data_IF_458425488105
#
_entry.id   IF_458425488105
#
_cell.length_a   1.000
_cell.length_b   1.000
_cell.length_c   1.000
_cell.angle_alpha   90.00
_cell.angle_beta   90.00
_cell.angle_gamma   90.00
#
_symmetry.space_group_name_H-M   'P 1'
#
loop_
_entity.id
_entity.type
_entity.pdbx_description
1 polymer ?
#
# COMPACT_ATOMS: atom_id res chain seq x y z
N UNK A 1 -41.96 -2.88 -16.08
CA UNK A 1 -41.86 -1.85 -15.58
C UNK A 1 -40.56 -0.93 -15.13
N UNK A 2 -39.53 -0.14 -16.22
CA UNK A 2 -38.46 0.48 -15.66
C UNK A 2 -38.74 1.39 -15.35
N UNK A 3 -38.01 1.49 -13.89
CA UNK A 3 -37.93 3.22 -12.77
C UNK A 3 -37.27 3.83 -13.89
N UNK A 4 -37.92 4.77 -13.85
CA UNK A 4 -37.47 6.16 -14.57
C UNK A 4 -36.24 6.31 -13.40
N UNK A 5 -34.97 6.93 -14.27
CA UNK A 5 -34.23 6.98 -13.13
C UNK A 5 -34.17 8.52 -12.34
N UNK A 6 -33.95 7.94 -11.09
CA UNK A 6 -33.85 9.26 -9.68
C UNK A 6 -33.43 10.70 -10.08
N UNK A 7 -33.81 11.35 -9.83
CA UNK A 7 -32.30 12.60 -10.34
C UNK A 7 -31.38 12.22 -9.28
N UNK A 8 -30.29 13.30 -9.19
CA UNK A 8 -28.89 12.79 -8.74
C UNK A 8 -29.29 12.74 -7.44
N UNK A 9 -28.84 11.38 -7.31
CA UNK A 9 -28.64 10.78 -5.25
C UNK A 9 -28.38 12.13 -4.15
N UNK A 10 -29.05 12.82 -3.95
CA UNK A 10 -28.80 13.43 -2.65
C UNK A 10 -27.35 12.41 -1.80
N UNK A 11 -26.34 14.00 -1.69
CA UNK A 11 -25.19 13.51 -0.57
C UNK A 11 -25.68 12.13 0.47
N UNK A 12 -25.37 11.28 -0.23
CA UNK A 12 -25.62 10.31 1.11
C UNK A 12 -24.50 9.96 1.97
N UNK A 13 -24.39 10.54 3.72
CA UNK A 13 -23.63 10.22 4.18
C UNK A 13 -23.92 9.26 5.11
N UNK A 14 -22.42 7.95 4.89
CA UNK A 14 -22.58 6.75 5.85
C UNK A 14 -21.70 6.96 6.57
N UNK A 15 -21.95 6.44 7.73
CA UNK A 15 -20.62 5.79 8.51
C UNK A 15 -20.19 4.57 8.50
N UNK A 16 -18.97 4.19 7.68
CA UNK A 16 -18.68 2.72 7.27
C UNK A 16 -16.87 2.50 7.44
N UNK A 17 -16.79 1.19 7.52
CA UNK A 17 -15.59 0.95 8.42
C UNK A 17 -14.92 0.39 7.17
N UNK A 18 -14.26 0.88 6.83
CA UNK A 18 -13.18 0.49 5.82
C UNK A 18 -12.81 -1.00 5.62
N UNK A 19 -12.87 -1.61 7.16
CA UNK A 19 -12.49 -3.05 6.73
C UNK A 19 -13.69 -4.09 6.03
N UNK A 20 -14.79 -3.07 6.60
CA UNK A 20 -16.06 -4.01 5.93
C UNK A 20 -15.81 -3.90 4.67
N UNK A 21 -15.63 -3.20 3.56
CA UNK A 21 -15.65 -2.72 2.66
C UNK A 21 -14.50 -3.66 1.62
N UNK A 22 -13.89 -4.07 2.57
CA UNK A 22 -12.80 -5.14 1.53
C UNK A 22 -12.92 -6.66 1.56
N UNK A 23 -13.41 -7.41 0.62
CA UNK A 23 -13.96 -8.57 0.55
C UNK A 23 -12.55 -9.55 1.40
N UNK A 24 -13.23 -10.55 2.20
CA UNK A 24 -12.10 -11.03 2.94
C UNK A 24 -11.34 -12.24 2.42
N UNK A 25 -12.05 -12.69 0.85
CA UNK A 25 -10.79 -13.71 -0.07
C UNK A 25 -10.10 -12.79 -0.84
N UNK A 26 -10.14 -11.35 -0.70
CA UNK A 26 -9.02 -10.44 -1.42
C UNK A 26 -7.29 -10.99 -1.26
N UNK A 27 -6.65 -10.96 -2.36
CA UNK A 27 -5.31 -10.82 -2.20
C UNK A 27 -4.62 -10.37 -1.42
N UNK A 28 -5.13 -8.78 -0.40
CA UNK A 28 -4.22 -8.14 -0.04
C UNK A 28 -4.84 -8.54 1.56
N UNK A 29 -5.48 -8.88 1.78
CA UNK A 29 -5.75 -9.48 3.08
C UNK A 29 -5.21 -10.94 3.61
N UNK A 30 -5.04 -11.95 1.73
CA UNK A 30 -4.02 -13.24 1.93
C UNK A 30 -2.65 -12.33 2.62
N UNK A 31 -2.37 -11.64 2.02
CA UNK A 31 -0.48 -11.25 2.06
C UNK A 31 -0.68 -10.63 3.18
N UNK A 32 -1.55 -9.73 3.99
CA UNK A 32 -1.77 -8.92 5.52
C UNK A 32 -1.63 -10.29 6.90
N UNK A 33 -2.31 -11.71 6.18
CA UNK A 33 -2.67 -12.55 7.04
C UNK A 33 -0.99 -13.37 7.41
N UNK A 34 -0.55 -13.69 6.48
CA UNK A 34 0.77 -14.55 6.00
C UNK A 34 2.50 -13.17 6.37
N UNK A 35 2.25 -12.04 6.29
CA UNK A 35 3.06 -11.31 6.06
C UNK A 35 3.45 -10.33 7.35
N UNK A 36 3.86 -10.44 8.20
CA UNK A 36 4.36 -9.51 9.37
C UNK A 36 5.31 -8.72 8.57
N UNK A 37 4.96 -7.13 8.25
CA UNK A 37 5.97 -6.20 7.49
C UNK A 37 6.79 -5.98 8.50
N UNK A 38 7.07 -6.19 9.30
CA UNK A 38 7.81 -4.87 10.86
C UNK A 38 9.11 -5.42 10.81
N UNK A 39 9.57 -6.38 10.21
CA UNK A 39 10.76 -6.89 9.69
C UNK A 39 11.55 -5.41 8.76
N UNK A 40 10.98 -4.77 8.13
CA UNK A 40 11.15 -3.90 7.30
C UNK A 40 11.87 -2.58 8.17
N UNK A 41 10.81 -2.52 8.96
CA UNK A 41 11.53 -1.24 9.73
C UNK A 41 12.85 -1.36 10.58
N UNK A 42 13.08 -2.61 11.17
CA UNK A 42 14.60 -3.07 10.95
C UNK A 42 15.79 -3.47 10.05
N UNK A 43 15.34 -3.91 8.97
CA UNK A 43 15.85 -3.66 7.76
C UNK A 43 16.43 -2.12 7.33
N UNK A 44 15.35 -1.77 7.83
CA UNK A 44 15.90 0.00 7.12
C UNK A 44 16.12 0.46 7.97
N UNK A 45 16.53 0.31 9.26
CA UNK A 45 16.62 1.45 10.24
C UNK A 45 17.88 1.89 10.28
N UNK A 46 19.17 1.24 9.68
CA UNK A 46 19.96 2.10 9.37
C UNK A 46 20.28 2.99 8.24
N UNK A 47 18.94 3.04 7.54
CA UNK A 47 19.43 4.24 6.45
C UNK A 47 18.29 5.55 7.01
N UNK A 48 17.94 5.57 8.06
CA UNK A 48 16.67 6.61 9.19
C UNK A 48 17.76 7.60 10.15
N UNK A 49 17.79 8.55 9.98
CA UNK A 49 18.25 9.42 11.21
C UNK A 49 17.03 9.56 12.33
N UNK A 50 17.15 9.05 13.48
CA UNK A 50 16.33 9.37 14.57
C UNK A 50 15.70 10.08 14.96
N UNK A 51 16.96 11.24 14.47
CA UNK A 51 16.33 12.54 15.16
C UNK A 51 16.84 13.92 14.31
N UNK A 52 16.73 13.80 12.89
CA UNK A 52 16.65 15.04 12.33
C UNK A 52 16.09 15.27 10.94
N UNK A 53 15.27 16.01 10.46
CA UNK A 53 14.32 16.11 9.42
C UNK A 53 13.13 16.18 9.34
N UNK A 54 12.63 16.45 7.80
CA UNK A 54 10.66 16.05 7.92
C UNK A 54 10.60 14.65 8.58
N UNK A 55 9.57 14.13 8.72
CA UNK A 55 9.29 12.95 9.73
C UNK A 55 8.80 12.24 7.88
N UNK A 56 9.86 11.25 7.96
CA UNK A 56 9.71 10.32 6.45
C UNK A 56 8.66 9.52 6.39
N UNK A 57 7.88 9.42 5.23
CA UNK A 57 8.07 8.15 4.35
C UNK A 57 7.72 7.00 5.83
N UNK A 58 6.81 6.26 6.09
CA UNK A 58 6.87 5.18 6.40
C UNK A 58 7.27 3.91 5.71
N UNK A 59 8.65 3.41 6.33
CA UNK A 59 9.61 2.55 5.06
C UNK A 59 8.46 1.12 4.94
N UNK A 60 7.72 0.78 6.05
CA UNK A 60 6.75 -0.01 5.83
C UNK A 60 5.67 -0.18 4.83
N UNK A 61 5.31 1.37 4.85
CA UNK A 61 4.31 1.84 3.47
C UNK A 61 4.70 1.75 2.31
N UNK A 62 5.58 2.79 2.12
CA UNK A 62 6.34 2.80 0.77
C UNK A 62 6.86 1.55 0.72
N UNK A 63 7.29 -0.26 1.22
CA UNK A 63 7.14 -1.29 0.69
C UNK A 63 6.55 -1.83 0.28
N UNK A 64 5.11 -1.65 1.24
CA UNK A 64 3.72 -2.11 0.54
C UNK A 64 3.24 -1.07 -0.43
N UNK A 65 3.86 -0.11 -0.97
CA UNK A 65 3.50 0.33 -2.02
C UNK A 65 4.07 0.11 -3.34
N UNK A 66 5.28 -0.30 -3.26
CA UNK A 66 5.98 -0.83 -4.38
C UNK A 66 5.15 -2.71 -4.92
N UNK A 67 5.04 -3.04 -3.48
CA UNK A 67 4.85 -4.17 -3.68
C UNK A 67 3.44 -4.53 -4.29
N UNK A 68 2.55 -3.49 -4.06
CA UNK A 68 1.05 -3.30 -4.50
C UNK A 68 1.22 -2.88 -6.36
N UNK A 69 2.04 -2.16 -6.77
CA UNK A 69 2.42 -1.97 -8.12
C UNK A 69 3.35 -3.94 -8.86
N UNK A 70 4.12 -4.40 -8.02
CA UNK A 70 4.33 -5.60 -8.43
C UNK A 70 3.05 -6.89 -8.69
N UNK A 71 2.57 -6.12 -7.53
CA UNK A 71 1.62 -8.06 -7.38
C UNK A 71 0.37 -7.83 -8.50
N UNK A 72 -0.35 -6.43 -8.50
CA UNK A 72 -0.95 -5.98 -9.93
C UNK A 72 -0.60 -5.13 -11.17
N UNK A 73 0.45 -5.85 -11.25
CA UNK A 73 1.08 -5.18 -12.44
C UNK A 73 1.02 -3.96 -12.97
N UNK A 74 1.41 -2.67 -12.22
CA UNK A 74 1.12 -1.54 -12.49
C UNK A 74 2.57 -1.12 -12.92
N UNK A 75 2.60 0.02 -14.22
CA UNK A 75 3.20 -0.24 -14.85
C UNK A 75 4.22 0.95 -14.45
N UNK A 76 3.44 2.13 -14.02
CA UNK A 76 4.44 3.26 -13.23
C UNK A 76 3.85 3.72 -11.80
N UNK A 77 4.77 4.05 -11.35
CA UNK A 77 4.62 5.06 -9.66
C UNK A 77 3.26 6.10 -9.95
N UNK A 78 3.11 6.86 -11.18
CA UNK A 78 2.16 7.63 -11.46
C UNK A 78 0.94 6.75 -11.47
N UNK A 79 0.94 5.69 -12.18
CA UNK A 79 -0.54 5.28 -12.36
C UNK A 79 -0.26 4.37 -11.08
N UNK A 80 0.13 4.18 -10.00
CA UNK A 80 0.36 3.32 -8.58
C UNK A 80 -0.37 4.34 -7.86
N UNK A 81 0.23 5.57 -7.78
CA UNK A 81 -0.69 6.66 -6.41
C UNK A 81 -1.86 7.25 -7.27
N UNK A 82 -1.98 7.04 -8.81
CA UNK A 82 -3.31 6.95 -8.90
C UNK A 82 -4.51 6.19 -8.42
N UNK A 83 -4.29 4.71 -8.48
CA UNK A 83 -4.92 3.47 -8.39
C UNK A 83 -5.25 3.67 -6.68
N UNK A 84 -4.00 3.58 -5.80
CA UNK A 84 -4.15 4.26 -4.45
C UNK A 84 -5.10 5.17 -4.40
N UNK A 85 -5.17 5.96 -4.89
CA UNK A 85 -6.28 7.33 -4.77
C UNK A 85 -8.10 6.86 -4.96
N UNK A 86 -7.77 5.92 -5.39
CA UNK A 86 -9.70 5.29 -5.98
C UNK A 86 -9.66 4.03 -5.09
N UNK A 87 -8.78 3.20 -4.81
CA UNK A 87 -8.50 1.88 -4.50
C UNK A 87 -8.50 1.53 -3.15
N UNK A 88 -9.96 0.97 -2.29
CA UNK A 88 -10.34 1.01 -1.09
C UNK A 88 -9.77 -0.55 -0.63
N UNK A 89 -8.90 -1.30 -1.47
CA UNK A 89 -8.59 -2.62 -0.91
C UNK A 89 -7.06 -2.04 -0.82
N UNK A 90 -6.16 -0.84 -1.56
CA UNK A 90 -4.56 -0.97 -1.89
C UNK A 90 -5.09 0.13 -0.20
N UNK A 91 -5.86 1.33 -0.22
CA UNK A 91 -6.13 1.93 0.53
C UNK A 91 -6.29 0.88 2.34
N UNK A 92 -6.84 0.17 2.76
CA UNK A 92 -6.90 -0.96 3.38
C UNK A 92 -5.66 -1.44 3.64
N UNK A 93 -4.99 -1.83 2.47
CA UNK A 93 -3.62 -2.50 2.71
C UNK A 93 -2.97 -1.87 3.17
N UNK A 94 -2.68 -0.49 2.88
CA UNK A 94 -1.63 0.39 3.11
C UNK A 94 -1.99 1.17 4.84
N UNK A 95 -3.43 0.72 5.44
CA UNK A 95 -3.34 1.64 6.86
C UNK A 95 -3.85 2.70 6.66
N UNK A 96 -4.67 2.93 5.20
CA UNK A 96 -4.42 4.74 4.95
C UNK A 96 -6.36 5.03 5.32
N UNK A 97 -6.72 6.36 5.91
CA UNK A 97 -7.95 6.72 5.60
C UNK A 97 -8.52 6.89 4.30
N UNK A 98 -9.60 7.33 4.02
CA UNK A 98 -10.09 7.65 3.06
C UNK A 98 -9.91 8.76 2.31
N UNK A 99 -9.80 9.83 2.96
CA UNK A 99 -9.59 11.02 2.83
C UNK A 99 -7.94 11.69 3.56
N UNK A 100 -7.04 10.38 3.65
CA UNK A 100 -5.72 10.57 3.62
C UNK A 100 -4.85 11.22 2.12
N UNK A 101 -3.78 11.56 2.52
CA UNK A 101 -3.27 12.11 1.30
C UNK A 101 -2.33 10.94 0.52
N UNK A 102 -3.02 10.68 -0.51
CA UNK A 102 -1.64 9.66 -0.93
C UNK A 102 -0.42 10.23 -1.38
N UNK A 103 0.80 9.57 -1.24
CA UNK A 103 2.38 10.74 -1.51
C UNK A 103 2.34 10.66 -3.01
N UNK A 104 3.02 11.93 -2.81
CA UNK A 104 3.19 12.51 -4.37
C UNK A 104 4.26 11.07 -5.17
N UNK A 105 3.67 10.98 -6.56
CA UNK A 105 4.61 9.90 -7.53
C UNK A 105 5.94 10.43 -6.98
N UNK A 106 6.22 11.86 -7.52
CA UNK A 106 7.61 12.25 -7.01
C UNK A 106 8.29 11.32 -5.70
N UNK A 107 7.68 11.65 -5.17
CA UNK A 107 7.91 10.95 -3.43
C UNK A 107 8.49 10.06 -3.40
N UNK A 108 7.72 9.06 -4.07
CA UNK A 108 7.49 7.59 -4.44
C UNK A 108 9.08 7.16 -5.24
N UNK A 109 8.88 8.25 -6.35
CA UNK A 109 10.19 7.99 -7.17
C UNK A 109 12.00 8.04 -6.58
N UNK A 110 11.81 9.35 -5.51
CA UNK A 110 12.92 9.87 -4.85
C UNK A 110 13.08 8.65 -3.88
N UNK A 111 12.45 8.04 -3.06
CA UNK A 111 12.26 7.16 -1.59
C UNK A 111 13.27 5.86 -2.56
N UNK A 112 12.50 5.41 -3.97
CA UNK A 112 12.98 4.32 -4.78
C UNK A 112 14.33 4.47 -5.11
N UNK A 113 14.62 5.24 -5.98
CA UNK A 113 16.25 5.63 -6.36
C UNK A 113 17.13 5.77 -5.10
N UNK A 114 16.93 6.51 -4.41
CA UNK A 114 17.84 7.10 -3.02
C UNK A 114 18.01 5.58 -1.86
N UNK A 115 16.70 4.92 -1.50
CA UNK A 115 16.91 4.23 -0.76
C UNK A 115 16.47 2.20 -1.72
N UNK A 116 15.87 2.10 -2.14
CA UNK A 116 15.49 0.94 -3.18
C UNK A 116 16.64 0.06 -3.93
N UNK A 117 16.92 1.76 -5.05
CA UNK A 117 17.37 1.12 -6.26
C UNK A 117 19.07 0.57 -6.35
N UNK A 118 19.85 1.51 -4.95
CA UNK A 118 20.56 0.87 -4.63
C UNK A 118 21.51 -0.27 -3.67
N UNK A 119 20.11 -0.63 -3.02
CA UNK A 119 20.17 -1.70 -2.38
C UNK A 119 19.30 -2.46 -2.61
N UNK A 120 20.09 -3.96 -2.12
CA UNK A 120 19.65 -5.38 -2.15
C UNK A 120 18.66 -5.40 -1.49
N UNK A 121 18.25 -4.56 -0.39
CA UNK A 121 17.08 -4.72 0.51
C UNK A 121 15.66 -4.95 -0.31
N UNK A 122 15.30 -4.51 -1.36
CA UNK A 122 14.33 -4.83 -1.79
C UNK A 122 14.35 -6.49 -2.00
N UNK A 123 15.19 -6.80 -3.43
CA UNK A 123 15.41 -7.72 -3.67
C UNK A 123 15.28 -8.88 -2.40
N UNK A 124 16.21 -8.56 -1.45
CA UNK A 124 16.60 -9.35 -0.15
C UNK A 124 15.12 -9.59 0.74
N UNK A 125 14.50 -8.41 0.69
CA UNK A 125 12.74 -8.71 1.22
C UNK A 125 12.00 -9.47 0.22
N UNK A 126 12.32 -8.83 -0.52
CA UNK A 126 11.26 -10.17 -1.55
C UNK A 126 11.26 -11.70 -1.61
N UNK A 127 12.66 -11.67 -1.74
CA UNK A 127 12.84 -13.10 -1.51
C UNK A 127 12.85 -13.75 -0.34
N UNK A 128 12.72 -13.13 0.88
CA UNK A 128 12.10 -13.40 2.10
C UNK A 128 10.90 -13.55 2.15
N UNK A 129 10.23 -12.91 1.61
CA UNK A 129 8.86 -13.37 1.29
C UNK A 129 8.50 -14.21 0.18
N UNK A 130 9.07 -14.45 -0.41
CA UNK A 130 8.76 -15.30 -1.37
C UNK A 130 9.16 -16.89 -1.41
N UNK A 131 10.41 -17.02 0.17
CA UNK A 131 11.34 -18.24 1.08
C UNK A 131 9.94 -18.50 1.61
N UNK A 132 9.22 -17.61 2.39
CA UNK A 132 8.27 -17.94 3.21
C UNK A 132 7.40 -19.32 2.80
N UNK A 133 7.39 -20.66 3.35
CA UNK A 133 5.88 -20.85 3.25
C UNK A 133 4.78 -20.62 3.48
N UNK A 134 4.07 -19.94 2.21
CA UNK A 134 2.71 -19.99 2.60
C UNK A 134 2.10 -20.77 3.57
N UNK A 135 1.33 -20.23 4.41
CA UNK A 135 0.61 -21.41 5.60
C UNK A 135 -0.45 -22.36 4.88
N UNK A 136 -0.52 -23.04 5.16
CA UNK A 136 -1.25 -24.26 4.43
C UNK A 136 -2.68 -23.61 4.49
N UNK A 137 -3.33 -23.07 3.83
CA UNK A 137 -5.20 -22.70 4.07
C UNK A 137 -5.58 -24.29 4.13
#
# INVERSE_FOLDING_TARGET
MLKKPTPATPEKIEQISLDALVPQNHLVRKIAKVIDFEFIREAVAPLYCPNNGRPAEDPVRLFKIMLLGYLFGIPSERRLVQEIQVNLAYRWFLGMGLTEKVIDASTLSQNRRRRFNDSEIYQQILIILLRRPLPKG
#
